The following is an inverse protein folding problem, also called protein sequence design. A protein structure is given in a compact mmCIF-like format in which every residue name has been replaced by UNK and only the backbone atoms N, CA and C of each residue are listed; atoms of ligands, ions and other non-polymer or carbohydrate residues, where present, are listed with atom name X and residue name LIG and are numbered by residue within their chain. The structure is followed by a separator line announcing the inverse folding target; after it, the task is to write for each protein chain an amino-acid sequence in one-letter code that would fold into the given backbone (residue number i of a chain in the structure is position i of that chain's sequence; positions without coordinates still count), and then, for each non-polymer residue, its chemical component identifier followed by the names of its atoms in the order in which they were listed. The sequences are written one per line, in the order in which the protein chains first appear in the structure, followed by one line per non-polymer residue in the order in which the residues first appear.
data_IF_611612165420
#
_entry.id   IF_611612165420
#
_cell.length_a   1.000
_cell.length_b   1.000
_cell.length_c   1.000
_cell.angle_alpha   90.00
_cell.angle_beta   90.00
_cell.angle_gamma   90.00
#
_symmetry.space_group_name_H-M   'P 1'
#
loop_
_entity.id
_entity.type
_entity.pdbx_description
1 polymer ?
#
# COMPACT_ATOMS: atom_id res chain seq x y z
N UNK A 1 -6.35 -4.40 62.25
CA UNK A 1 -5.57 -5.04 61.04
C UNK A 1 -5.95 -4.59 59.82
N UNK A 2 -6.67 -3.42 59.49
CA UNK A 2 -7.42 -3.07 57.87
C UNK A 2 -6.21 -2.26 57.09
N UNK A 3 -5.25 -1.73 57.75
CA UNK A 3 -5.11 -0.55 57.18
C UNK A 3 -3.73 -0.97 56.32
N UNK A 4 -2.61 -1.84 56.27
CA UNK A 4 -1.83 -2.63 56.01
C UNK A 4 -2.04 -3.07 54.55
N UNK A 5 -3.00 -3.25 53.97
CA UNK A 5 -3.29 -3.88 53.00
C UNK A 5 -3.82 -2.94 51.93
N UNK A 6 -3.75 -1.41 52.36
CA UNK A 6 -4.58 -0.53 51.28
C UNK A 6 -2.73 -0.28 50.78
N UNK A 7 -1.94 0.12 51.45
CA UNK A 7 -0.47 0.45 51.11
C UNK A 7 0.27 -0.52 50.21
N UNK A 8 -0.34 -1.76 50.25
CA UNK A 8 0.39 -2.80 49.03
C UNK A 8 -0.14 -2.64 47.58
N UNK A 9 -1.76 -2.59 47.86
CA UNK A 9 -2.74 -2.37 46.62
C UNK A 9 -1.76 -1.17 46.20
N UNK A 10 -1.87 0.07 46.75
CA UNK A 10 -1.27 1.55 46.06
C UNK A 10 0.03 1.19 45.55
N UNK A 11 0.94 0.69 46.02
CA UNK A 11 2.43 0.50 45.48
C UNK A 11 2.23 -0.58 44.42
N UNK A 12 1.23 -1.84 43.81
CA UNK A 12 0.95 -2.41 43.20
C UNK A 12 0.44 -1.57 41.25
N UNK A 13 -0.77 -0.70 42.26
CA UNK A 13 -1.06 0.05 40.63
C UNK A 13 -0.26 1.08 40.16
N UNK A 14 0.40 1.77 41.34
CA UNK A 14 1.36 2.54 40.80
C UNK A 14 2.52 1.87 39.71
N UNK A 15 3.48 0.88 40.12
CA UNK A 15 3.91 0.00 39.64
C UNK A 15 3.23 -0.86 38.20
N UNK A 16 1.59 -0.78 38.01
CA UNK A 16 1.39 -0.86 36.66
C UNK A 16 0.97 0.03 35.85
N UNK A 17 0.73 1.15 36.55
CA UNK A 17 0.61 2.68 35.60
C UNK A 17 2.05 2.83 35.60
N UNK A 18 3.07 3.07 35.99
CA UNK A 18 4.33 3.41 35.72
C UNK A 18 5.10 2.28 34.38
N UNK A 19 4.51 1.03 34.31
CA UNK A 19 4.66 -0.33 33.54
C UNK A 19 3.80 0.38 32.00
N UNK A 20 2.90 0.96 32.48
CA UNK A 20 2.10 1.06 30.85
C UNK A 20 1.92 2.19 30.74
N UNK A 21 2.81 3.53 31.31
CA UNK A 21 3.50 4.70 30.77
C UNK A 21 4.83 4.41 30.48
N UNK A 22 5.59 3.42 30.56
CA UNK A 22 6.93 3.35 30.05
C UNK A 22 6.14 2.26 28.50
N UNK A 23 5.57 1.31 28.75
CA UNK A 23 5.25 1.15 27.54
C UNK A 23 4.71 2.04 26.50
N UNK A 24 3.66 2.93 26.88
CA UNK A 24 3.18 4.07 26.08
C UNK A 24 4.15 4.84 25.57
N UNK A 25 5.04 5.74 26.84
CA UNK A 25 6.43 6.69 26.42
C UNK A 25 7.23 5.73 25.64
N UNK A 26 7.56 4.29 25.43
CA UNK A 26 8.58 3.98 24.49
C UNK A 26 7.93 3.56 23.38
N UNK A 27 6.36 3.90 23.11
CA UNK A 27 6.33 3.66 21.91
C UNK A 27 5.97 2.29 21.37
N UNK A 28 5.62 1.09 22.14
CA UNK A 28 5.00 0.11 22.40
C UNK A 28 3.91 -0.27 22.10
N UNK A 29 3.34 0.53 21.25
CA UNK A 29 1.99 0.25 20.73
C UNK A 29 1.93 -1.15 20.36
N UNK A 30 1.56 -2.26 20.92
CA UNK A 30 0.80 -3.27 20.65
C UNK A 30 -0.60 -2.31 19.70
N UNK A 31 -0.32 -3.47 18.51
CA UNK A 31 -0.86 -3.33 17.58
C UNK A 31 -2.15 -4.46 17.45
N UNK A 32 -2.71 -4.83 18.64
CA UNK A 32 -4.06 -5.94 18.46
C UNK A 32 -5.21 -5.35 17.60
N UNK A 33 -5.04 -4.86 16.12
CA UNK A 33 -5.89 -4.76 15.82
C UNK A 33 -6.13 -5.87 14.95
N UNK A 34 -7.12 -6.59 15.52
CA UNK A 34 -7.26 -7.86 14.72
C UNK A 34 -8.96 -7.79 14.57
N UNK A 35 -8.84 -7.30 13.21
CA UNK A 35 -10.23 -7.21 12.37
C UNK A 35 -10.83 -8.67 12.29
N UNK A 36 -12.47 -8.72 13.33
CA UNK A 36 -12.95 -9.70 13.50
C UNK A 36 -13.21 -10.43 11.67
N UNK A 37 -12.50 -11.27 11.82
CA UNK A 37 -12.78 -12.56 10.28
C UNK A 37 -11.52 -12.70 9.58
N UNK A 38 -10.27 -12.02 9.59
CA UNK A 38 -9.27 -11.76 9.29
C UNK A 38 -8.36 -12.82 9.74
N UNK A 39 -7.47 -13.10 9.15
CA UNK A 39 -5.87 -13.30 9.28
C UNK A 39 -4.82 -12.74 9.38
N UNK A 40 -4.17 -13.31 10.43
CA UNK A 40 -2.71 -12.23 10.44
C UNK A 40 -1.45 -12.73 9.43
N UNK A 41 -1.30 -11.62 8.99
CA UNK A 41 0.24 -12.56 7.74
C UNK A 41 1.84 -12.03 7.55
N UNK A 42 2.41 -12.76 7.97
CA UNK A 42 3.61 -12.17 8.13
C UNK A 42 4.08 -10.83 6.86
N UNK A 43 4.20 -9.76 7.50
CA UNK A 43 4.84 -8.24 7.16
C UNK A 43 6.07 -8.41 7.12
N UNK A 44 7.17 -8.29 6.08
CA UNK A 44 8.38 -7.94 6.39
C UNK A 44 8.67 -6.58 5.80
N UNK A 45 9.04 -5.32 6.99
CA UNK A 45 10.01 -4.17 6.14
C UNK A 45 11.16 -4.66 5.40
N UNK A 46 11.52 -4.66 3.98
CA UNK A 46 12.82 -4.93 3.33
C UNK A 46 13.05 -3.63 3.03
N UNK A 47 13.08 -2.37 3.16
CA UNK A 47 13.49 -1.18 3.01
C UNK A 47 12.35 -0.24 3.18
N UNK A 48 12.82 1.31 4.32
CA UNK A 48 12.71 2.47 5.27
C UNK A 48 12.61 3.10 3.50
N UNK A 49 13.29 3.12 2.75
CA UNK A 49 14.01 4.17 1.57
C UNK A 49 13.78 3.67 0.92
N UNK A 50 13.02 4.38 -0.32
CA UNK A 50 12.48 4.53 -1.98
C UNK A 50 12.74 5.54 -2.39
N UNK A 51 11.59 5.66 -3.56
CA UNK A 51 11.35 6.69 -5.00
C UNK A 51 10.74 7.30 -3.62
N UNK A 52 10.74 9.03 -4.31
CA UNK A 52 9.98 10.09 -3.25
C UNK A 52 8.23 9.70 -3.97
N UNK A 53 7.60 9.39 -2.96
CA UNK A 53 6.03 9.38 -2.71
C UNK A 53 5.36 10.36 -3.56
N UNK A 54 4.33 10.08 -4.98
CA UNK A 54 3.92 11.35 -5.28
C UNK A 54 2.75 10.85 -6.24
N UNK A 55 1.89 11.82 -6.41
CA UNK A 55 0.62 11.87 -6.99
C UNK A 55 -0.43 11.25 -6.01
N UNK A 56 0.03 11.30 -4.83
CA UNK A 56 -1.28 11.07 -4.17
C UNK A 56 -1.80 9.34 -3.77
N UNK A 57 -1.17 8.69 -3.79
CA UNK A 57 -1.02 7.32 -4.36
C UNK A 57 -0.18 6.51 -2.87
N UNK A 58 -1.17 6.16 -2.21
CA UNK A 58 -0.68 5.75 -0.55
C UNK A 58 0.04 4.31 -1.00
N UNK A 59 -0.58 3.49 -1.89
CA UNK A 59 0.19 2.47 -1.80
C UNK A 59 -0.09 1.28 -3.18
N UNK A 60 1.16 0.85 -3.57
CA UNK A 60 1.17 0.21 -4.89
C UNK A 60 1.92 -0.96 -4.65
N UNK A 61 1.12 -2.53 -5.48
CA UNK A 61 1.67 -3.43 -5.12
C UNK A 61 1.93 -4.33 -6.52
N UNK A 62 2.79 -5.39 -6.31
CA UNK A 62 3.50 -5.84 -7.68
C UNK A 62 4.34 -7.19 -7.07
N UNK A 63 4.17 -7.87 -8.00
CA UNK A 63 5.12 -9.26 -7.99
C UNK A 63 6.46 -9.47 -7.94
N UNK A 64 7.03 -7.99 -8.52
CA UNK A 64 8.74 -8.17 -9.16
C UNK A 64 8.71 -6.78 -8.70
N UNK A 65 10.48 -6.18 -8.34
CA UNK A 65 10.42 -4.61 -8.37
C UNK A 65 10.01 -4.21 -9.03
N UNK A 66 10.74 -4.78 -10.35
CA UNK A 66 11.05 -3.93 -11.91
C UNK A 66 9.40 -3.30 -12.17
N UNK A 67 7.97 -4.05 -11.89
CA UNK A 67 6.93 -3.92 -11.91
C UNK A 67 6.66 -3.02 -11.36
N UNK A 68 6.83 -2.93 -9.79
CA UNK A 68 6.88 -2.10 -8.48
C UNK A 68 7.12 -0.48 -8.98
N UNK A 69 8.87 -0.54 -9.65
CA UNK A 69 9.51 0.73 -10.32
C UNK A 69 9.09 1.30 -10.85
N UNK A 70 8.26 0.68 -11.71
CA UNK A 70 7.55 1.33 -12.90
C UNK A 70 6.22 2.32 -12.65
N UNK A 71 5.49 1.32 -11.65
CA UNK A 71 4.16 1.74 -11.14
C UNK A 71 4.66 3.33 -10.25
N UNK A 72 5.70 3.17 -9.70
CA UNK A 72 5.95 4.26 -8.72
C UNK A 72 6.42 5.38 -10.08
N UNK A 73 7.09 4.95 -11.19
CA UNK A 73 7.84 6.28 -11.93
C UNK A 73 6.54 6.32 -12.80
N UNK A 74 5.80 6.08 -13.31
CA UNK A 74 4.39 6.47 -13.88
C UNK A 74 3.91 7.78 -13.24
N UNK A 75 3.42 7.23 -12.25
CA UNK A 75 2.75 8.68 -10.74
C UNK A 75 3.67 9.98 -10.68
N UNK A 76 5.77 9.76 -10.58
CA UNK A 76 6.23 10.75 -10.79
C UNK A 76 7.50 10.56 -11.38
N UNK A 77 7.50 11.82 -12.43
CA UNK A 77 8.64 11.71 -13.37
C UNK A 77 9.80 11.96 -12.71
N UNK A 78 10.04 12.72 -11.80
CA UNK A 78 10.91 13.20 -11.22
C UNK A 78 11.96 11.72 -10.43
N UNK A 79 11.08 10.67 -10.24
CA UNK A 79 11.65 9.66 -8.64
C UNK A 79 12.66 8.86 -10.04
N UNK A 80 12.54 8.80 -11.45
CA UNK A 80 13.30 7.76 -12.58
C UNK A 80 14.77 8.77 -12.01
N UNK A 81 15.28 9.78 -12.00
CA UNK A 81 16.02 10.23 -11.90
C UNK A 81 17.04 9.91 -10.75
N UNK A 82 16.13 10.32 -9.82
CA UNK A 82 16.71 10.10 -8.43
C UNK A 82 17.28 8.80 -7.96
N UNK A 83 16.28 7.82 -8.68
CA UNK A 83 16.24 6.58 -8.27
C UNK A 83 17.46 6.04 -9.40
N UNK A 84 17.84 5.93 -10.30
CA UNK A 84 18.84 5.93 -11.49
C UNK A 84 20.21 6.05 -10.40
N UNK A 85 20.09 6.92 -9.84
CA UNK A 85 21.45 7.68 -8.73
C UNK A 85 21.37 6.65 -7.39
N UNK A 86 19.98 6.61 -6.87
CA UNK A 86 20.06 6.55 -5.39
C UNK A 86 20.02 4.67 -5.52
N UNK A 87 19.68 4.42 -6.72
CA UNK A 87 19.37 2.48 -6.86
C UNK A 87 18.32 1.87 -6.04
N UNK A 88 17.07 2.71 -6.69
CA UNK A 88 15.86 2.67 -5.40
C UNK A 88 15.95 0.75 -5.99
N UNK A 89 15.69 -0.21 -4.86
CA UNK A 89 15.32 -1.67 -4.38
C UNK A 89 16.00 -2.02 -5.51
N UNK A 90 17.16 -2.04 -6.18
CA UNK A 90 17.39 -2.64 -6.85
C UNK A 90 18.52 -3.63 -6.57
N UNK A 91 18.76 -3.81 -5.85
CA UNK A 91 19.50 -4.36 -4.63
C UNK A 91 18.94 -5.26 -3.89
N UNK A 92 17.29 -5.50 -3.70
CA UNK A 92 16.59 -6.37 -3.38
C UNK A 92 16.76 -7.89 -3.54
N UNK A 93 17.07 -8.77 -2.27
CA UNK A 93 16.96 -10.26 -2.66
C UNK A 93 15.83 -10.75 -1.61
N UNK A 94 14.60 -11.06 -1.93
CA UNK A 94 13.80 -11.63 -1.12
C UNK A 94 14.29 -13.54 -0.84
N UNK A 95 14.59 -13.65 0.45
CA UNK A 95 14.82 -15.31 0.61
C UNK A 95 13.54 -16.51 0.20
N UNK A 96 11.86 -15.29 -0.35
CA UNK A 96 10.83 -16.03 -0.33
C UNK A 96 10.19 -15.55 -1.58
N UNK A 97 9.34 -15.96 -2.30
CA UNK A 97 8.56 -15.85 -3.41
C UNK A 97 7.52 -14.50 -2.76
N UNK A 98 7.31 -13.33 -2.72
CA UNK A 98 6.39 -12.41 -1.80
C UNK A 98 5.76 -11.27 -3.34
N UNK A 99 4.95 -10.93 -2.44
CA UNK A 99 4.16 -9.25 -3.24
C UNK A 99 5.01 -8.09 -2.53
N UNK A 100 5.15 -7.79 -3.11
CA UNK A 100 6.07 -6.87 -2.79
C UNK A 100 4.56 -5.28 -3.18
N UNK A 101 4.84 -4.51 -1.97
CA UNK A 101 3.98 -3.61 -1.71
C UNK A 101 4.94 -2.10 -1.57
N UNK A 102 4.73 -1.09 -2.04
CA UNK A 102 5.17 0.33 -2.25
C UNK A 102 4.47 1.11 -1.09
N UNK A 103 4.52 1.20 0.42
CA UNK A 103 3.38 1.67 1.09
C UNK A 103 4.29 3.54 1.13
N UNK A 104 3.34 4.12 0.73
CA UNK A 104 3.94 5.33 1.02
C UNK A 104 3.85 5.80 2.63
N UNK A 105 4.79 5.97 3.34
CA UNK A 105 5.03 6.04 4.38
C UNK A 105 5.43 7.35 4.89
N UNK A 106 4.92 8.18 6.29
CA UNK A 106 4.89 9.51 6.28
C UNK A 106 6.42 9.86 6.82
N UNK A 107 6.83 11.12 6.52
CA UNK A 107 8.56 11.34 6.55
C UNK A 107 9.35 10.34 8.16
N UNK A 108 10.39 10.24 7.04
CA UNK A 108 11.28 9.27 8.37
C UNK A 108 11.07 9.49 9.68
N UNK A 109 10.88 10.45 10.44
CA UNK A 109 11.24 10.65 11.53
C UNK A 109 9.80 10.76 12.41
N UNK A 110 8.64 10.39 11.65
CA UNK A 110 7.60 9.71 12.84
C UNK A 110 8.58 7.88 12.80
N UNK A 111 7.81 7.73 14.15
CA UNK A 111 8.01 6.13 14.49
C UNK A 111 6.75 5.29 13.88
N UNK A 112 6.75 4.73 13.32
CA UNK A 112 5.45 4.28 13.00
C UNK A 112 5.89 2.35 13.31
N UNK A 113 4.36 1.70 13.10
CA UNK A 113 3.86 -0.20 13.66
C UNK A 113 3.28 -0.06 12.20
N UNK A 114 3.93 -1.43 11.82
CA UNK A 114 2.80 -2.20 10.49
C UNK A 114 2.90 -3.26 11.08
N UNK A 115 1.62 -3.64 10.79
CA UNK A 115 0.77 -5.08 10.74
C UNK A 115 -0.49 -5.22 9.34
N UNK A 116 -0.37 -6.49 9.01
CA UNK A 116 -1.03 -7.01 8.40
C UNK A 116 -1.80 -8.28 8.27
N UNK A 117 -3.20 -8.11 7.86
CA UNK A 117 -4.50 -9.41 8.11
C UNK A 117 -4.67 -9.99 6.60
N UNK A 118 -5.20 -10.83 6.40
CA UNK A 118 -6.37 -11.14 4.83
C UNK A 118 -7.48 -11.44 5.65
N UNK A 119 -8.31 -10.57 4.92
CA UNK A 119 -9.95 -11.11 5.39
C UNK A 119 -10.39 -11.52 4.30
N UNK A 120 -12.09 -11.46 4.61
CA UNK A 120 -12.93 -11.93 3.35
C UNK A 120 -12.87 -11.26 2.23
N UNK A 121 -13.20 -12.06 1.23
CA UNK A 121 -13.02 -11.52 -0.13
C UNK A 121 -11.64 -10.91 -1.08
N UNK A 122 -10.52 -11.83 -0.16
CA UNK A 122 -8.94 -11.60 -0.80
C UNK A 122 -8.55 -9.76 -0.72
N UNK A 123 -8.87 -9.71 0.18
CA UNK A 123 -8.70 -7.88 0.79
C UNK A 123 -7.09 -8.49 1.81
N UNK A 124 -5.85 -7.79 1.57
CA UNK A 124 -5.18 -7.46 2.52
C UNK A 124 -5.21 -6.14 2.77
N UNK A 125 -5.18 -5.91 4.10
CA UNK A 125 -5.02 -4.50 5.04
C UNK A 125 -4.00 -4.92 5.94
N UNK A 126 -2.89 -3.33 5.21
CA UNK A 126 -2.08 -2.80 6.29
C UNK A 126 -2.19 -1.81 6.91
N UNK A 127 -2.22 -2.01 8.45
CA UNK A 127 -2.48 -1.44 9.44
C UNK A 127 -1.19 -0.59 9.52
N UNK A 128 -1.32 0.70 9.68
CA UNK A 128 0.09 1.64 9.80
C UNK A 128 -0.12 2.29 11.11
N UNK A 129 0.72 2.27 12.27
CA UNK A 129 0.11 2.97 13.78
C UNK A 129 1.48 3.95 13.47
N UNK A 130 0.81 5.41 13.21
CA UNK A 130 1.75 6.32 13.45
C UNK A 130 2.17 7.07 14.64
N UNK A 131 3.29 7.07 14.94
CA UNK A 131 3.76 7.79 16.55
C UNK A 131 3.91 9.05 16.36
N UNK A 132 4.68 9.22 17.67
CA UNK A 132 5.67 10.78 18.12
C UNK A 132 6.54 11.38 17.14
N UNK A 133 6.58 12.32 16.30
CA UNK A 133 7.65 12.99 15.69
C UNK A 133 8.74 13.13 16.90
N UNK A 134 10.01 12.49 16.15
CA UNK A 134 11.38 12.51 16.59
C UNK A 134 11.87 12.97 15.68
N UNK A 135 12.26 14.11 15.14
CA UNK A 135 12.74 14.78 14.02
C UNK A 135 13.76 15.51 14.69
N UNK A 136 15.02 15.68 14.30
CA UNK A 136 15.96 16.42 15.35
C UNK A 136 15.93 18.22 14.82
N UNK A 137 16.23 18.75 15.34
CA UNK A 137 15.68 20.48 14.53
C UNK A 137 17.06 20.66 14.01
N UNK A 138 15.67 21.28 12.35
CA UNK A 138 16.88 21.53 11.04
C UNK A 138 16.71 20.33 10.52
N UNK A 139 16.14 19.03 10.34
CA UNK A 139 15.42 18.16 9.75
C UNK A 139 14.63 18.64 8.66
N UNK A 140 14.41 19.75 8.20
CA UNK A 140 13.38 20.05 7.22
C UNK A 140 13.56 19.58 5.92
N UNK A 141 14.69 18.65 5.64
CA UNK A 141 14.76 18.16 4.40
C UNK A 141 14.29 16.66 4.57
N UNK A 142 14.22 16.41 5.42
CA UNK A 142 13.38 14.50 5.78
C UNK A 142 11.96 14.85 5.88
N UNK A 143 11.66 15.80 5.31
CA UNK A 143 10.08 15.97 5.48
C UNK A 143 9.10 15.53 4.32
N UNK A 144 10.07 15.03 3.34
CA UNK A 144 9.29 14.24 2.27
C UNK A 144 8.88 12.99 2.45
N UNK A 145 7.64 12.53 1.78
CA UNK A 145 7.50 10.58 2.49
C UNK A 145 7.65 10.21 0.82
N UNK A 146 8.09 9.17 1.06
CA UNK A 146 8.89 8.28 0.41
C UNK A 146 8.64 6.52 0.75
N UNK A 147 8.28 6.04 -0.09
CA UNK A 147 8.13 4.59 -0.36
C UNK A 147 8.58 4.01 0.46
N UNK A 148 8.47 3.11 1.33
CA UNK A 148 8.71 1.74 2.00
C UNK A 148 8.50 0.69 1.40
N UNK A 149 9.59 0.03 0.85
CA UNK A 149 9.33 -1.50 0.48
C UNK A 149 9.01 -2.51 1.51
N UNK A 150 7.80 -2.90 1.22
CA UNK A 150 7.74 -4.05 1.90
C UNK A 150 7.24 -5.26 1.14
N UNK A 151 6.91 -6.91 1.76
CA UNK A 151 7.03 -7.97 1.62
C UNK A 151 5.64 -9.27 2.71
N UNK A 152 4.94 -9.59 1.53
CA UNK A 152 3.90 -10.71 2.09
C UNK A 152 4.83 -11.86 1.55
N UNK A 153 4.92 -12.87 1.88
CA UNK A 153 5.20 -14.26 1.62
C UNK A 153 3.65 -14.83 0.75
N UNK A 154 3.69 -14.97 -0.55
CA UNK A 154 2.62 -15.78 -1.12
C UNK A 154 2.00 -16.92 -0.88
N UNK A 155 2.62 -17.52 -0.29
CA UNK A 155 1.96 -18.69 0.66
C UNK A 155 1.23 -18.51 1.59
N UNK A 156 1.08 -16.86 2.13
CA UNK A 156 0.40 -16.42 3.57
C UNK A 156 -1.05 -15.51 2.58
N UNK A 157 -1.02 -15.74 1.09
CA UNK A 157 -2.19 -14.96 0.43
C UNK A 157 -3.01 -16.00 -0.39
N UNK A 158 -4.01 -15.68 -0.52
CA UNK A 158 -4.68 -15.96 -1.26
C UNK A 158 -4.53 -16.03 -3.21
N UNK A 159 -4.56 -17.19 -3.80
CA UNK A 159 -3.86 -17.68 -4.79
C UNK A 159 -4.42 -16.66 -5.76
N UNK A 160 -4.78 -15.45 -6.41
CA UNK A 160 -5.99 -15.01 -7.37
C UNK A 160 -5.84 -13.44 -6.87
N UNK A 161 -6.24 -12.58 -7.93
CA UNK A 161 -6.43 -10.93 -7.37
C UNK A 161 -6.76 -10.48 -6.01
N UNK A 162 -5.51 -10.05 -5.35
CA UNK A 162 -5.61 -9.06 -4.07
C UNK A 162 -5.85 -7.83 -4.20
N UNK A 163 -6.53 -7.51 -3.39
CA UNK A 163 -6.94 -6.05 -3.12
C UNK A 163 -6.55 -5.67 -2.16
N UNK A 164 -5.17 -4.78 -2.16
CA UNK A 164 -4.12 -4.35 -0.45
C UNK A 164 -4.73 -2.79 -0.13
N UNK A 165 -5.08 -3.21 0.84
CA UNK A 165 -5.97 -1.63 1.93
C UNK A 165 -4.85 -1.35 2.39
N UNK A 166 -4.57 -0.30 3.09
CA UNK A 166 -3.99 0.20 4.00
C UNK A 166 -4.93 1.71 4.95
N UNK A 167 -4.84 1.12 5.94
CA UNK A 167 -5.64 1.96 7.16
C UNK A 167 -4.20 2.68 8.01
N UNK A 168 -4.27 4.04 7.85
CA UNK A 168 -3.39 4.73 9.22
C UNK A 168 -3.98 4.63 10.42
N UNK A 169 -3.21 5.01 11.50
CA UNK A 169 -3.53 5.56 12.89
C UNK A 169 -3.23 6.91 13.31
N UNK A 170 -3.27 7.78 13.92
CA UNK A 170 -2.20 8.70 14.53
C UNK A 170 -2.66 8.95 15.57
N UNK A 171 -1.66 9.22 16.69
CA UNK A 171 -2.39 10.02 18.00
C UNK A 171 -2.13 11.52 18.09
N UNK A 172 -1.66 11.74 16.72
CA UNK A 172 -2.01 13.47 16.73
C UNK A 172 -3.69 13.43 16.05
N UNK A 173 -3.87 12.53 16.13
CA UNK A 173 -5.60 12.93 15.16
C UNK A 173 -6.26 11.92 16.49
N UNK A 174 -7.06 12.73 17.41
CA UNK A 174 -7.51 12.60 18.69
C UNK A 174 -8.18 11.10 19.12
N UNK A 175 -6.93 10.22 18.85
CA UNK A 175 -7.65 9.05 19.80
C UNK A 175 -8.82 8.06 18.86
N UNK A 176 -9.23 8.49 17.71
CA UNK A 176 -10.14 7.49 17.09
C UNK A 176 -9.29 6.67 15.85
N UNK A 177 -9.16 5.87 15.47
CA UNK A 177 -9.08 4.96 14.91
C UNK A 177 -10.01 5.45 13.30
N UNK A 178 -8.57 5.83 11.97
CA UNK A 178 -9.57 6.13 11.09
C UNK A 178 -9.34 5.01 10.44
N UNK A 179 -10.99 4.23 10.54
CA UNK A 179 -11.64 3.08 10.12
C UNK A 179 -11.40 3.40 8.18
N UNK A 180 -10.32 4.66 7.78
CA UNK A 180 -10.65 4.62 6.35
C UNK A 180 -10.02 4.23 5.71
N UNK A 181 -10.02 3.90 5.05
CA UNK A 181 -8.83 2.87 4.17
C UNK A 181 -7.76 4.08 3.56
N UNK A 182 -6.77 4.76 3.32
CA UNK A 182 -6.27 5.72 3.11
C UNK A 182 -5.73 5.37 1.88
N UNK A 183 -5.87 4.72 1.52
CA UNK A 183 -5.38 4.04 0.28
C UNK A 183 -5.81 2.38 -0.46
N UNK A 184 -6.17 2.20 -1.59
CA UNK A 184 -6.00 0.77 -2.39
C UNK A 184 -5.44 0.46 -3.52
N UNK A 185 -5.09 -0.38 -3.73
CA UNK A 185 -4.82 -0.86 -4.99
C UNK A 185 -4.97 -2.22 -5.20
N UNK A 186 -4.90 -3.22 -6.47
CA UNK A 186 -4.82 -4.64 -6.33
C UNK A 186 -3.96 -5.27 -7.12
N UNK A 187 -3.25 -6.53 -6.57
CA UNK A 187 -2.62 -7.27 -7.29
C UNK A 187 -2.88 -8.38 -7.57
N UNK A 188 -1.71 -9.04 -8.89
CA UNK A 188 -2.23 -9.84 -9.44
C UNK A 188 -1.29 -11.31 -9.10
N UNK A 189 -1.83 -12.05 -7.98
CA UNK A 189 -1.15 -13.28 -7.51
C UNK A 189 -0.81 -14.28 -8.23
N UNK A 190 -1.47 -14.80 -9.51
CA UNK A 190 -1.10 -15.86 -10.09
C UNK A 190 0.15 -16.54 -10.81
N UNK A 191 0.69 -17.28 -10.89
CA UNK A 191 1.49 -17.61 -11.82
C UNK A 191 1.84 -16.79 -12.73
N UNK A 192 2.66 -16.71 -13.18
CA UNK A 192 3.36 -16.41 -14.79
C UNK A 192 2.79 -17.00 -15.67
N UNK A 193 2.51 -16.66 -16.71
CA UNK A 193 1.86 -18.06 -17.61
C UNK A 193 3.18 -18.05 -18.56
N UNK A 194 3.40 -19.20 -18.63
CA UNK A 194 5.05 -20.11 -19.93
C UNK A 194 4.45 -19.48 -20.83
N UNK A 195 5.46 -18.81 -21.71
CA UNK A 195 5.42 -18.14 -23.05
C UNK A 195 4.95 -16.84 -23.27
N UNK A 196 4.45 -16.18 -21.78
CA UNK A 196 4.18 -14.40 -22.42
C UNK A 196 5.79 -14.11 -21.88
N UNK A 197 6.17 -13.18 -22.69
CA UNK A 197 7.21 -12.11 -21.44
C UNK A 197 7.15 -11.83 -21.51
N UNK A 198 7.31 -12.10 -19.56
CA UNK A 198 6.77 -11.29 -18.19
C UNK A 198 7.49 -10.18 -18.42
N UNK A 199 6.50 -9.10 -18.64
CA UNK A 199 5.83 -8.11 -18.73
C UNK A 199 6.53 -6.92 -19.61
N UNK A 200 6.13 -6.03 -19.78
CA UNK A 200 6.42 -4.49 -19.82
C UNK A 200 5.28 -3.54 -20.18
N UNK A 201 4.26 -3.80 -19.30
CA UNK A 201 3.44 -2.13 -19.25
C UNK A 201 4.65 -1.07 -19.12
N UNK A 202 4.95 -0.53 -20.05
CA UNK A 202 6.42 0.42 -20.02
C UNK A 202 6.17 1.62 -19.16
N UNK A 203 6.98 2.30 -18.31
CA UNK A 203 6.43 3.48 -17.79
C UNK A 203 6.19 4.26 -18.63
N UNK A 204 6.18 4.68 -19.77
CA UNK A 204 5.70 5.28 -21.06
C UNK A 204 4.24 4.85 -21.37
N UNK A 205 3.95 3.75 -21.76
CA UNK A 205 2.31 3.19 -21.55
C UNK A 205 1.63 2.87 -20.67
N UNK A 206 2.25 3.45 -18.82
CA UNK A 206 1.35 3.46 -17.90
C UNK A 206 1.10 4.80 -17.76
N UNK A 207 2.19 5.70 -17.76
CA UNK A 207 2.34 7.62 -17.89
C UNK A 207 1.36 7.88 -18.90
N UNK A 208 0.95 7.60 -20.21
CA UNK A 208 -0.13 7.62 -21.20
C UNK A 208 -1.46 6.99 -20.87
N UNK A 209 -1.66 6.52 -19.70
CA UNK A 209 -2.85 5.49 -19.42
C UNK A 209 -3.48 6.26 -18.56
N UNK A 210 -1.88 7.37 -17.26
CA UNK A 210 -2.90 7.59 -16.21
C UNK A 210 -3.25 9.42 -17.44
N UNK A 211 -2.66 9.82 -17.85
CA UNK A 211 -2.97 11.15 -18.39
C UNK A 211 -4.30 10.77 -19.56
N UNK A 212 -4.31 10.15 -20.16
CA UNK A 212 -5.34 9.89 -20.79
C UNK A 212 -7.04 9.52 -19.77
N UNK A 213 -6.91 8.56 -18.82
CA UNK A 213 -7.51 8.56 -17.94
C UNK A 213 -8.08 10.04 -17.01
N UNK A 214 -6.79 10.75 -16.45
CA UNK A 214 -7.05 11.96 -16.07
C UNK A 214 -7.73 12.92 -16.81
N UNK A 215 -7.08 12.47 -18.15
CA UNK A 215 -7.68 14.04 -18.97
C UNK A 215 -9.74 13.45 -19.37
N UNK A 216 -9.92 12.44 -19.54
CA UNK A 216 -11.35 12.38 -19.56
C UNK A 216 -12.75 11.67 -17.96
N UNK A 217 -11.68 11.79 -16.91
CA UNK A 217 -12.17 12.04 -15.39
C UNK A 217 -12.38 13.55 -15.16
N UNK A 218 -11.35 14.60 -15.44
CA UNK A 218 -11.32 16.06 -15.48
C UNK A 218 -12.73 16.47 -16.05
N UNK A 219 -13.21 15.59 -17.18
CA UNK A 219 -13.99 16.17 -18.21
C UNK A 219 -15.23 16.11 -17.77
N UNK A 220 -15.05 14.64 -17.01
CA UNK A 220 -16.31 14.07 -16.43
C UNK A 220 -16.78 14.82 -15.08
N UNK A 221 -15.66 15.23 -14.39
CA UNK A 221 -15.84 16.05 -13.08
C UNK A 221 -16.03 17.58 -13.01
N UNK A 222 -15.93 18.20 -14.14
CA UNK A 222 -16.44 19.81 -14.80
C UNK A 222 -14.46 20.02 -13.92
N UNK A 223 -13.71 19.79 -13.51
CA UNK A 223 -12.46 20.50 -13.15
C UNK A 223 -11.19 19.38 -13.08
N UNK A 224 -10.27 20.23 -12.81
CA UNK A 224 -8.66 19.61 -13.02
C UNK A 224 -8.73 19.02 -12.10
N UNK A 225 -8.76 18.66 -10.76
CA UNK A 225 -8.81 18.45 -9.96
C UNK A 225 -9.32 16.64 -9.15
N UNK A 226 -8.66 16.07 -9.72
CA UNK A 226 -8.99 14.52 -10.19
C UNK A 226 -7.80 13.73 -9.44
N UNK A 227 -8.23 13.24 -7.92
CA UNK A 227 -7.26 12.63 -7.53
C UNK A 227 -6.82 11.22 -8.38
N UNK A 228 -5.67 10.42 -8.61
CA UNK A 228 -5.54 9.13 -8.55
C UNK A 228 -5.65 8.36 -7.34
N UNK A 229 -6.29 7.67 -7.14
CA UNK A 229 -6.82 6.75 -5.82
C UNK A 229 -6.28 5.52 -6.01
N UNK A 230 -6.09 4.85 -6.77
CA UNK A 230 -5.38 3.36 -7.29
C UNK A 230 -4.82 3.22 -8.61
N UNK A 231 -3.52 2.65 -8.54
CA UNK A 231 -2.79 2.55 -9.88
C UNK A 231 -1.98 0.74 -9.58
N UNK A 232 -2.60 -0.62 -10.65
CA UNK A 232 -2.18 -1.56 -10.93
C UNK A 232 -2.19 -2.09 -11.90
N UNK A 233 -1.15 -3.15 -12.17
CA UNK A 233 -0.77 -3.72 -13.41
C UNK A 233 -1.42 -4.88 -12.75
N UNK A 234 -2.59 -5.87 -13.48
CA UNK A 234 -3.33 -6.78 -13.60
C UNK A 234 -3.33 -7.49 -15.26
N UNK A 235 -3.56 -9.03 -14.84
CA UNK A 235 -4.09 -9.34 -16.50
C UNK A 235 -6.04 -10.23 -16.11
N UNK A 236 -5.94 -9.31 -17.55
CA UNK A 236 -7.56 -9.48 -18.01
C UNK A 236 -7.83 -10.68 -18.95
N UNK A 237 -9.03 -11.48 -19.56
CA UNK A 237 -8.76 -12.08 -20.77
C UNK A 237 -9.19 -11.08 -21.81
N UNK A 238 -8.41 -10.73 -23.05
CA UNK A 238 -8.40 -9.89 -23.98
C UNK A 238 -9.90 -9.79 -24.23
N UNK A 239 -10.92 -10.36 -24.45
CA UNK A 239 -12.19 -9.98 -24.59
C UNK A 239 -12.92 -9.58 -23.82
N UNK A 240 -12.77 -9.25 -22.61
CA UNK A 240 -12.98 -8.88 -21.61
C UNK A 240 -12.29 -7.74 -20.77
N UNK A 241 -12.53 -6.08 -21.62
CA UNK A 241 -11.60 -5.12 -20.98
C UNK A 241 -11.90 -4.41 -20.10
N UNK A 242 -11.42 -5.69 -19.20
CA UNK A 242 -11.44 -4.90 -17.47
C UNK A 242 -12.75 -4.71 -16.74
N UNK A 243 -13.62 -4.57 -17.52
CA UNK A 243 -15.11 -4.41 -16.15
C UNK A 243 -15.35 -5.61 -15.71
N UNK A 244 -15.41 -6.95 -15.95
CA UNK A 244 -15.75 -7.87 -15.10
C UNK A 244 -14.16 -8.11 -14.60
N UNK A 245 -14.71 -8.62 -13.17
CA UNK A 245 -14.31 -8.98 -11.87
C UNK A 245 -13.42 -10.50 -12.50
N UNK A 246 -12.19 -9.82 -12.77
CA UNK A 246 -11.36 -10.88 -13.77
C UNK A 246 -11.44 -12.33 -12.93
N UNK A 247 -12.22 -13.23 -12.67
CA UNK A 247 -12.30 -14.20 -11.79
C UNK A 247 -12.02 -15.32 -12.69
N UNK A 248 -12.34 -15.40 -13.69
CA UNK A 248 -12.35 -16.56 -15.07
C UNK A 248 -10.89 -16.55 -15.31
N UNK A 249 -10.56 -17.99 -14.69
CA UNK A 249 -8.91 -18.70 -15.24
C UNK A 249 -9.32 -18.89 -16.95
N UNK A 250 -9.24 -17.57 -17.57
CA UNK A 250 -9.62 -17.96 -18.98
C UNK A 250 -7.83 -18.12 -19.61
N UNK A 251 -8.51 -18.82 -20.84
CA UNK A 251 -6.58 -19.05 -21.46
C UNK A 251 -5.98 -18.07 -22.14
N UNK A 252 -6.49 -16.35 -22.25
CA UNK A 252 -6.15 -16.20 -23.48
C UNK A 252 -6.25 -14.64 -22.48
N UNK A 253 -5.41 -14.84 -21.18
CA UNK A 253 -5.10 -13.27 -20.24
C UNK A 253 -4.21 -12.66 -21.23
N UNK A 254 -4.34 -11.26 -20.97
CA UNK A 254 -3.15 -10.11 -21.40
C UNK A 254 -2.97 -9.36 -20.20
N UNK A 255 -1.78 -8.96 -19.95
CA UNK A 255 -1.02 -7.65 -18.90
C UNK A 255 -2.05 -6.38 -19.16
N UNK A 256 -2.67 -5.60 -18.48
CA UNK A 256 -3.27 -4.29 -18.46
C UNK A 256 -2.80 -3.46 -17.30
N UNK A 257 -2.92 -2.52 -17.33
CA UNK A 257 -3.24 -1.63 -16.01
C UNK A 257 -4.92 -0.89 -15.80
N UNK A 258 -4.65 -1.09 -14.52
CA UNK A 258 -5.86 -0.55 -13.73
C UNK A 258 -5.28 0.79 -13.29
N UNK A 259 -5.82 1.97 -14.11
CA UNK A 259 -5.81 3.53 -13.18
C UNK A 259 -7.74 4.23 -12.27
N UNK A 260 -7.21 4.58 -11.12
CA UNK A 260 -8.44 4.65 -10.69
C UNK A 260 -8.80 6.16 -10.06
N UNK A 261 -9.50 7.24 -10.58
CA UNK A 261 -9.75 8.20 -10.29
C UNK A 261 -11.31 8.25 -9.46
N UNK A 262 -11.09 8.70 -7.85
CA UNK A 262 -12.22 8.22 -7.15
C UNK A 262 -13.04 7.45 -7.76
N UNK A 263 -14.20 7.52 -8.58
CA UNK A 263 -15.35 6.23 -8.37
C UNK A 263 -15.49 5.61 -9.83
N UNK A 264 -14.39 6.03 -10.48
CA UNK A 264 -14.12 5.86 -12.00
C UNK A 264 -12.57 4.51 -12.36
N UNK A 265 -13.24 3.52 -12.52
CA UNK A 265 -12.05 2.95 -13.22
C UNK A 265 -11.77 2.47 -14.22
N UNK A 266 -10.27 3.09 -14.57
CA UNK A 266 -9.78 3.05 -16.24
C UNK A 266 -8.91 1.74 -16.17
N UNK A 267 -9.31 0.86 -17.89
CA UNK A 267 -8.60 -0.74 -17.72
C UNK A 267 -7.65 -0.53 -19.00
N UNK A 268 -6.72 -0.24 -18.74
CA UNK A 268 -5.64 -0.05 -19.96
C UNK A 268 -5.47 -1.41 -20.67
N UNK A 269 -5.48 -1.68 -22.07
CA UNK A 269 -4.96 -3.18 -22.13
C UNK A 269 -4.83 -3.17 -23.72
N UNK A 270 -3.57 -3.34 -24.41
CA UNK A 270 -3.25 -3.17 -26.01
C UNK A 270 -3.57 -1.72 -26.56
N UNK A 271 -3.36 -0.78 -25.59
CA UNK A 271 -3.99 0.15 -26.19
C UNK A 271 -5.36 1.16 -26.40
N UNK A 272 -5.64 -0.16 -25.64
CA UNK A 272 -7.44 0.03 -25.78
C UNK A 272 -7.68 0.17 -23.98
N UNK A 273 -8.69 1.34 -24.45
CA UNK A 273 -9.26 2.09 -22.67
C UNK A 273 -10.44 1.50 -22.74
N UNK A 274 -10.91 1.04 -21.55
CA UNK A 274 -12.46 1.07 -21.01
C UNK A 274 -12.51 1.51 -19.80
N UNK A 275 -13.77 2.22 -19.68
CA UNK A 275 -14.31 3.03 -18.26
C UNK A 275 -15.32 2.18 -17.95
N UNK A 276 -14.80 1.69 -16.54
CA UNK A 276 -16.00 0.82 -15.93
C UNK A 276 -16.55 1.81 -14.10
N UNK A 277 -17.74 2.03 -13.95
CA UNK A 277 -18.40 2.61 -13.09
C UNK A 277 -18.13 1.70 -11.70
N UNK A 278 -17.63 2.15 -10.63
CA UNK A 278 -17.55 1.29 -9.22
C UNK A 278 -18.83 1.07 -8.72
N UNK A 279 -19.93 1.89 -9.34
CA UNK A 279 -21.45 1.95 -8.53
C UNK A 279 -21.98 0.93 -9.08
N UNK A 280 -22.21 -0.50 -8.17
CA UNK A 280 -23.16 -1.38 -8.82
C UNK A 280 -24.91 -0.52 -8.96
#
# INVERSE_FOLDING_TARGET
MAKRWWLAATGVVLLVLVAAGVVLARGWVLLPVHTPGTTSVPLSVVSRTGPVAGGNVEVLAAMSTDDLLALTFAIAASNEDSCRVAKCWSSVTLARPSLLIALSAPAPCYKSVLSADVGPGALLTIHEAIGALECPRGALALAVPSYWLLAVPLQDLPSKVLTVTVDATSPALAGEPLNEAIGSTTADLRSPVANQSNHVTTVQELRSAITKARLDAASRFGGPSVRLTGLALRRWPRAAIGCDSGGNDAADLAWGSLVVFAVYEYHELAGQTMLCSTTP
#
